data_IF_372785910588
#
_entry.id   IF_372785910588
#
_cell.length_a   1.000
_cell.length_b   1.000
_cell.length_c   1.000
_cell.angle_alpha   90.00
_cell.angle_beta   90.00
_cell.angle_gamma   90.00
#
_symmetry.space_group_name_H-M   'P 1'
#
loop_
_entity.id
_entity.type
_entity.pdbx_description
1 polymer ?
#
# COMPACT_ATOMS: atom_id res chain seq x y z
N UNK A 1 28.83 -4.08 -2.65
CA UNK A 1 27.97 -3.44 -1.46
C UNK A 1 26.42 -3.97 -1.96
N UNK A 2 25.87 -4.70 -1.08
CA UNK A 2 24.48 -5.40 -1.24
C UNK A 2 23.98 -4.12 -0.63
N UNK A 3 23.16 -3.13 -1.46
CA UNK A 3 22.26 -1.90 -1.02
C UNK A 3 21.42 -2.87 -0.45
N UNK A 4 21.14 -2.57 1.01
CA UNK A 4 20.06 -3.15 1.86
C UNK A 4 18.97 -2.15 1.67
N UNK A 5 18.37 -2.54 0.71
CA UNK A 5 16.97 -2.40 0.44
C UNK A 5 15.89 -3.32 -0.59
N UNK A 6 14.68 -3.15 0.65
CA UNK A 6 13.62 -3.72 -0.44
C UNK A 6 12.52 -2.46 -1.06
N UNK A 7 12.81 -3.19 -2.36
CA UNK A 7 11.46 -2.33 -2.98
C UNK A 7 9.94 -2.13 -2.44
N UNK A 8 9.62 -1.15 -2.78
CA UNK A 8 8.23 -0.67 -2.07
C UNK A 8 7.06 -1.05 -3.13
N UNK A 9 6.29 -2.26 -2.80
CA UNK A 9 5.14 -3.16 -3.50
C UNK A 9 4.02 -1.76 -3.50
N UNK A 10 4.19 -1.30 -5.14
CA UNK A 10 3.21 -0.39 -4.91
C UNK A 10 1.72 -1.02 -5.87
N UNK A 11 0.59 -0.59 -5.46
CA UNK A 11 -0.97 -1.35 -6.10
C UNK A 11 -0.97 -0.98 -7.47
N UNK A 12 -0.78 -1.24 -8.90
CA UNK A 12 -1.29 -0.96 -9.84
C UNK A 12 -2.57 -1.39 -10.39
N UNK A 13 -3.48 -0.27 -10.21
CA UNK A 13 -5.12 -0.55 -10.66
C UNK A 13 -5.45 -1.05 -11.48
N UNK A 14 -4.42 -0.40 -13.15
CA UNK A 14 -4.63 -0.55 -14.03
C UNK A 14 -4.22 -2.16 -14.63
N UNK A 15 -3.86 -2.72 -13.64
CA UNK A 15 -3.08 -4.28 -14.39
C UNK A 15 -3.84 -5.18 -12.98
N UNK A 16 -4.39 -4.51 -11.74
CA UNK A 16 -4.73 -5.14 -10.62
C UNK A 16 -3.14 -6.09 -10.44
N UNK A 17 -2.77 -5.58 -10.01
CA UNK A 17 -1.22 -6.43 -9.73
C UNK A 17 -0.39 -5.23 -8.81
N UNK A 18 0.47 -5.88 -7.89
CA UNK A 18 1.79 -5.03 -7.34
C UNK A 18 2.93 -5.24 -8.33
N UNK A 19 3.47 -3.17 -8.04
CA UNK A 19 5.01 -3.14 -8.79
C UNK A 19 6.00 -3.06 -8.09
N UNK A 20 7.14 -3.31 -8.11
CA UNK A 20 7.71 -3.10 -6.70
C UNK A 20 8.78 -2.27 -7.27
N UNK A 21 8.67 -0.52 -6.63
CA UNK A 21 8.66 0.48 -7.29
C UNK A 21 10.19 0.74 -6.20
N UNK A 22 11.04 1.13 -6.72
CA UNK A 22 12.62 2.08 -5.94
C UNK A 22 12.22 3.50 -5.84
N UNK A 23 12.08 3.91 -4.66
CA UNK A 23 11.97 5.36 -4.56
C UNK A 23 13.30 6.17 -4.39
N UNK A 24 14.39 5.74 -4.31
CA UNK A 24 15.92 6.31 -3.64
C UNK A 24 16.18 6.95 -4.78
N UNK A 25 16.06 6.73 -6.00
CA UNK A 25 16.36 7.82 -7.05
C UNK A 25 15.21 7.88 -8.39
N UNK A 26 14.01 8.46 -7.41
CA UNK A 26 13.03 8.55 -8.45
C UNK A 26 12.25 7.61 -8.53
N UNK A 27 10.64 7.31 -8.81
CA UNK A 27 10.05 6.36 -9.34
C UNK A 27 10.19 5.48 -10.32
N UNK A 28 11.06 4.26 -10.11
CA UNK A 28 11.32 3.14 -11.01
C UNK A 28 10.70 1.98 -11.12
N UNK A 29 10.38 0.91 -11.71
CA UNK A 29 10.13 -0.44 -11.60
C UNK A 29 11.22 -0.90 -10.58
N UNK A 30 11.22 -1.77 -10.05
CA UNK A 30 12.61 -2.35 -9.63
C UNK A 30 12.43 -3.81 -9.79
N UNK A 31 13.51 -4.87 -9.55
CA UNK A 31 13.09 -6.38 -9.39
C UNK A 31 12.52 -6.43 -7.77
N UNK A 32 11.82 -7.56 -8.35
CA UNK A 32 11.65 -8.22 -6.46
C UNK A 32 12.43 -8.89 -6.42
N UNK A 33 12.62 -9.05 -4.77
CA UNK A 33 13.63 -10.46 -4.16
C UNK A 33 13.55 -11.52 -4.79
N UNK A 34 14.55 -11.98 -5.26
CA UNK A 34 15.03 -13.44 -5.57
C UNK A 34 14.40 -14.37 -5.29
N UNK A 35 13.70 -14.98 -6.21
CA UNK A 35 12.86 -16.18 -5.18
C UNK A 35 11.61 -15.64 -4.73
N UNK A 36 11.41 -14.73 -4.44
CA UNK A 36 10.18 -14.38 -3.34
C UNK A 36 9.03 -14.55 -4.66
N UNK A 37 8.05 -15.60 -3.84
CA UNK A 37 6.47 -15.58 -4.33
C UNK A 37 5.71 -14.47 -4.27
N UNK A 38 4.93 -14.22 -5.56
CA UNK A 38 3.96 -12.84 -5.61
C UNK A 38 2.63 -13.38 -5.11
N UNK A 39 2.36 -14.94 -5.10
CA UNK A 39 1.43 -15.13 -4.72
C UNK A 39 0.91 -15.07 -3.03
N UNK A 40 2.15 -14.71 -2.08
CA UNK A 40 2.22 -14.10 -1.38
C UNK A 40 1.68 -12.78 -0.62
N UNK A 41 1.62 -11.91 -1.68
CA UNK A 41 1.42 -10.86 -1.36
C UNK A 41 -0.36 -10.54 -1.19
N UNK A 42 -0.62 -9.75 -0.32
CA UNK A 42 -2.41 -9.62 -0.28
C UNK A 42 -2.37 -8.65 -0.83
N UNK A 43 -4.15 -8.78 -1.16
CA UNK A 43 -5.01 -7.80 -2.08
C UNK A 43 -5.57 -7.04 -1.31
N UNK A 44 -5.29 -5.69 -1.84
CA UNK A 44 -6.12 -4.46 -1.25
C UNK A 44 -7.78 -4.66 -1.36
N UNK A 45 -8.23 -3.73 -0.03
CA UNK A 45 -9.87 -4.55 -0.17
C UNK A 45 -9.86 -3.04 -0.87
N UNK A 46 -9.49 -1.85 -0.66
CA UNK A 46 -9.97 -0.56 -1.52
C UNK A 46 -8.72 -0.29 -2.38
N UNK A 47 -9.07 0.65 -3.45
CA UNK A 47 -8.46 1.30 -5.00
C UNK A 47 -8.40 2.59 -4.91
N UNK A 48 -6.88 3.10 -6.03
CA UNK A 48 -7.14 4.59 -6.41
C UNK A 48 -8.61 4.98 -6.62
N UNK A 49 -8.83 6.25 -6.27
CA UNK A 49 -10.65 6.38 -6.87
C UNK A 49 -11.46 6.09 -5.74
N UNK A 50 -11.48 4.99 -4.74
CA UNK A 50 -12.35 5.03 -3.79
C UNK A 50 -12.43 5.89 -2.75
N UNK A 51 -13.84 6.08 -2.83
CA UNK A 51 -14.03 7.27 -1.46
C UNK A 51 -13.70 6.42 -0.22
N UNK A 52 -13.63 6.64 0.69
CA UNK A 52 -13.45 6.31 1.93
C UNK A 52 -13.99 7.22 3.10
N UNK A 53 -14.31 6.45 4.21
CA UNK A 53 -14.32 6.84 5.69
C UNK A 53 -13.42 6.43 6.68
N UNK A 54 -12.87 7.07 6.85
CA UNK A 54 -11.67 6.20 7.82
C UNK A 54 -11.23 7.50 9.29
N UNK A 55 -10.64 6.88 10.09
CA UNK A 55 -10.30 7.29 11.77
C UNK A 55 -8.79 7.86 11.41
N UNK A 56 -8.52 9.17 11.67
CA UNK A 56 -6.97 9.23 11.81
C UNK A 56 -6.39 9.17 13.38
N UNK A 57 -7.29 10.02 14.31
CA UNK A 57 -7.41 9.73 15.54
C UNK A 57 -8.31 9.49 15.96
N UNK A 58 -8.75 8.81 17.19
CA UNK A 58 -9.52 8.16 17.44
C UNK A 58 -10.64 8.85 18.24
N UNK A 59 -10.77 10.34 17.82
CA UNK A 59 -11.59 11.17 18.27
C UNK A 59 -12.62 11.37 16.62
N UNK A 60 -12.42 11.11 15.67
CA UNK A 60 -13.07 11.96 14.61
C UNK A 60 -12.70 11.01 13.24
N UNK A 61 -14.01 10.79 12.47
CA UNK A 61 -13.95 10.05 11.41
C UNK A 61 -13.69 11.44 9.95
N UNK A 62 -13.29 11.18 9.32
CA UNK A 62 -13.06 11.84 8.13
C UNK A 62 -13.35 10.90 6.62
N UNK A 63 -14.09 11.57 5.63
CA UNK A 63 -13.92 11.54 4.17
C UNK A 63 -12.50 11.45 3.38
N UNK A 64 -12.29 11.01 2.41
CA UNK A 64 -11.33 10.98 1.25
C UNK A 64 -10.88 10.38 0.39
N UNK A 65 -10.52 10.30 -0.53
CA UNK A 65 -9.97 9.15 -1.81
C UNK A 65 -8.67 8.34 -1.52
N UNK A 66 -8.82 7.57 -1.82
CA UNK A 66 -7.39 6.75 -2.13
C UNK A 66 -6.63 6.77 -3.42
N UNK A 67 -6.05 7.53 -3.46
CA UNK A 67 -4.85 7.93 -4.29
C UNK A 67 -3.73 6.65 -4.68
N UNK A 68 -3.00 5.70 -3.83
CA UNK A 68 -2.16 5.42 -3.49
C UNK A 68 -2.34 4.03 -3.08
N UNK A 69 -1.81 2.79 -3.62
CA UNK A 69 -2.18 2.05 -2.30
C UNK A 69 -0.55 0.92 -2.26
N UNK A 70 0.21 0.90 -1.08
CA UNK A 70 1.72 0.53 -1.18
C UNK A 70 1.57 -0.28 0.45
N UNK A 71 3.05 -1.31 -0.22
CA UNK A 71 2.96 -2.28 1.17
C UNK A 71 4.33 -1.67 1.89
N UNK A 72 5.07 -1.79 2.79
CA UNK A 72 6.43 -1.60 3.30
C UNK A 72 7.16 -2.06 2.64
N UNK A 73 8.19 -0.39 2.07
CA UNK A 73 9.50 -1.32 1.36
C UNK A 73 10.73 -0.32 2.17
N UNK A 74 11.74 -0.25 1.62
CA UNK A 74 12.69 0.81 1.61
C UNK A 74 14.19 0.46 2.74
N UNK A 75 14.97 1.15 2.98
CA UNK A 75 16.36 0.40 3.63
C UNK A 75 15.50 -0.21 4.82
N UNK A 76 16.80 -1.19 5.09
CA UNK A 76 17.25 -2.13 6.39
C UNK A 76 18.29 -1.70 6.66
N UNK A 77 18.39 -2.31 8.58
CA UNK A 77 19.74 -2.14 8.59
C UNK A 77 20.67 -3.68 8.77
N UNK A 78 22.20 -3.77 8.91
CA UNK A 78 22.80 -5.15 9.08
C UNK A 78 21.83 -6.04 9.91
N UNK A 79 21.65 -5.72 10.61
CA UNK A 79 20.91 -7.01 11.45
C UNK A 79 19.75 -7.80 11.18
N UNK A 80 18.93 -6.91 10.18
CA UNK A 80 17.58 -7.26 10.08
C UNK A 80 17.95 -9.08 8.96
N UNK A 81 17.01 -9.45 8.68
CA UNK A 81 16.87 -10.97 8.03
C UNK A 81 15.91 -10.20 6.98
N UNK A 82 16.52 -10.23 5.71
CA UNK A 82 15.63 -10.12 4.74
C UNK A 82 14.09 -10.98 4.51
N UNK A 83 14.37 -12.30 4.58
CA UNK A 83 13.15 -12.76 4.72
C UNK A 83 12.09 -12.83 5.86
N UNK A 84 12.80 -12.47 6.63
CA UNK A 84 11.49 -12.29 7.93
C UNK A 84 11.20 -10.65 7.68
N UNK A 85 11.60 -9.70 7.29
CA UNK A 85 11.15 -8.27 6.74
C UNK A 85 10.21 -8.96 5.60
N UNK A 86 10.91 -9.76 4.73
CA UNK A 86 9.34 -9.65 3.37
C UNK A 86 8.05 -10.29 3.82
N UNK A 87 8.28 -11.64 5.05
CA UNK A 87 7.23 -11.75 5.98
C UNK A 87 6.37 -10.85 6.67
N UNK A 88 6.89 -10.05 7.24
CA UNK A 88 6.19 -8.81 8.06
C UNK A 88 5.61 -7.70 7.35
N UNK A 89 6.64 -7.07 5.91
CA UNK A 89 6.06 -6.27 5.48
C UNK A 89 5.22 -6.57 3.98
N UNK A 90 5.88 -7.16 3.39
CA UNK A 90 4.71 -7.88 2.36
C UNK A 90 3.84 -8.81 2.77
N UNK A 91 3.68 -9.90 3.40
CA UNK A 91 2.94 -10.83 2.82
C UNK A 91 1.80 -10.64 4.24
N UNK A 92 1.64 -10.14 4.95
CA UNK A 92 0.83 -9.15 6.00
C UNK A 92 -0.36 -8.60 5.87
N UNK A 93 -1.99 -8.64 5.60
CA UNK A 93 -2.52 -7.85 5.01
C UNK A 93 -2.88 -6.31 6.29
N UNK A 94 -2.03 -6.29 7.25
CA UNK A 94 -2.34 -5.35 8.08
C UNK A 94 -0.80 -4.42 7.63
N UNK A 95 0.10 -4.62 6.75
CA UNK A 95 1.33 -4.14 6.10
C UNK A 95 0.63 -2.99 4.85
N UNK A 96 -0.32 -3.09 4.17
CA UNK A 96 -1.08 -2.62 3.50
C UNK A 96 -0.78 -0.95 4.26
N UNK A 97 -1.01 -0.01 3.11
CA UNK A 97 -1.13 1.11 3.34
C UNK A 97 -1.80 2.16 2.47
N UNK A 98 -2.84 2.75 2.62
CA UNK A 98 -3.81 3.51 1.73
C UNK A 98 -3.28 5.02 2.12
N UNK A 99 -2.93 5.74 0.85
CA UNK A 99 -2.48 6.84 0.70
C UNK A 99 -4.14 7.68 0.62
N UNK A 100 -4.70 8.06 1.08
CA UNK A 100 -5.79 8.90 1.05
C UNK A 100 -5.52 10.40 1.24
N UNK A 101 -6.15 11.04 0.43
CA UNK A 101 -6.51 12.60 0.27
C UNK A 101 -7.78 13.00 0.57
N UNK A 102 -7.28 13.57 1.63
CA UNK A 102 -8.72 14.27 2.43
C UNK A 102 -7.98 15.87 2.99
N UNK A 103 -9.22 16.92 2.44
CA UNK A 103 -9.27 18.12 2.37
C UNK A 103 -8.05 19.01 2.13
N UNK A 104 -7.25 18.15 0.69
CA UNK A 104 -6.47 19.19 -0.13
C UNK A 104 -4.93 18.36 0.60
N UNK A 105 -5.12 17.20 1.88
CA UNK A 105 -3.66 16.54 2.71
C UNK A 105 -3.77 14.93 2.18
N UNK A 106 -2.86 14.40 1.96
CA UNK A 106 -2.42 12.71 1.98
C UNK A 106 -1.85 12.58 3.25
N UNK A 107 -2.77 11.26 3.51
CA UNK A 107 -2.55 10.59 4.82
C UNK A 107 -2.51 9.14 4.55
N UNK A 108 -1.57 8.12 5.41
CA UNK A 108 -1.31 7.29 5.95
C UNK A 108 -2.13 6.23 6.46
N UNK A 109 -2.82 5.76 5.90
CA UNK A 109 -3.82 5.02 6.43
C UNK A 109 -4.07 3.54 6.58
N UNK A 110 -4.33 2.87 7.86
CA UNK A 110 -3.97 1.11 7.79
C UNK A 110 -5.20 0.53 7.44
N UNK A 111 -5.57 -0.54 6.85
CA UNK A 111 -6.73 -1.13 6.90
C UNK A 111 -8.34 -1.12 7.68
N UNK A 112 -7.91 -1.29 9.10
CA UNK A 112 -8.33 -0.97 10.50
C UNK A 112 -8.46 -0.24 10.49
N UNK A 113 -8.36 1.51 10.16
CA UNK A 113 -8.39 2.65 10.47
C UNK A 113 -9.89 2.99 9.33
N UNK A 114 -10.11 2.03 7.84
CA UNK A 114 -10.99 2.83 7.13
C UNK A 114 -12.29 2.22 7.53
N UNK A 115 -13.57 2.95 7.98
CA UNK A 115 -14.73 2.31 8.48
C UNK A 115 -15.28 1.64 7.44
N UNK A 116 -14.91 2.39 5.90
CA UNK A 116 -15.95 1.82 5.03
C UNK A 116 -15.45 2.63 3.34
N UNK A 117 -16.33 2.28 2.72
CA UNK A 117 -15.98 2.37 1.12
C UNK A 117 -17.55 3.38 0.56
N UNK A 118 -17.76 4.48 -0.22
CA UNK A 118 -18.91 4.93 -0.13
C UNK A 118 -19.02 4.52 -1.71
N UNK A 119 -20.08 3.32 -1.90
CA UNK A 119 -19.96 3.35 -3.51
C UNK A 119 -21.06 4.66 -3.95
N UNK A 120 -20.69 5.11 -5.05
CA UNK A 120 -21.29 5.84 -5.97
C UNK A 120 -22.24 5.10 -6.49
N UNK A 121 -23.66 5.97 -6.95
CA UNK A 121 -24.82 5.22 -7.46
C UNK A 121 -24.71 4.33 -8.69
N UNK A 122 -23.06 5.06 -9.65
CA UNK A 122 -22.96 4.93 -10.73
C UNK A 122 -22.70 3.03 -11.15
N UNK A 123 -22.55 2.33 -9.96
CA UNK A 123 -22.12 1.18 -10.06
C UNK A 123 -23.10 0.21 -10.66
N UNK A 124 -24.36 0.55 -10.46
CA UNK A 124 -25.18 -0.75 -10.93
C UNK A 124 -25.86 -0.11 -12.38
N UNK A 125 -25.16 1.01 -12.91
CA UNK A 125 -25.66 0.97 -14.61
C UNK A 125 -24.40 0.57 -15.52
N UNK A 126 -24.09 -0.86 -15.64
CA UNK A 126 -22.73 -1.34 -16.63
C UNK A 126 -23.54 -2.82 -16.28
#
# INVERSE_FOLDING_TARGET
MIDRYLPVPVWNNRFGQWEPIDFRHGQHVAAWPNGFDLARLPLPDYRDGDRVQFVRDESCTREGVVRMVLLRGGGYGPLNQVEELIEQWYCQPESIVYIVTARGHDHRIRPWNILGCFVSRNRWER
#
